data_IF_032072159595
#
_entry.id   IF_032072159595
#
_cell.length_a   1.000
_cell.length_b   1.000
_cell.length_c   1.000
_cell.angle_alpha   90.00
_cell.angle_beta   90.00
_cell.angle_gamma   90.00
#
_symmetry.space_group_name_H-M   'P 1'
#
loop_
_entity.id
_entity.type
_entity.pdbx_description
1 polymer ?
#
# COMPACT_ATOMS: atom_id res chain seq x y z
N UNK A 1 8.00 -13.64 -2.77
CA UNK A 1 7.99 -13.16 -1.34
C UNK A 1 7.23 -11.56 -1.21
N UNK A 2 6.28 -11.45 -1.72
CA UNK A 2 5.64 -9.79 -2.21
C UNK A 2 5.46 -9.09 -0.86
N UNK A 3 5.04 -9.80 0.11
CA UNK A 3 4.81 -8.73 1.47
C UNK A 3 5.88 -8.60 1.92
N UNK A 4 7.40 -8.98 1.49
CA UNK A 4 8.65 -8.55 2.15
C UNK A 4 9.07 -7.16 0.96
N UNK A 5 8.70 -6.44 0.30
CA UNK A 5 8.63 -5.33 -0.53
C UNK A 5 8.27 -4.20 0.38
N UNK A 6 7.12 -4.24 0.93
CA UNK A 6 7.16 -2.94 1.64
C UNK A 6 8.02 -2.96 3.05
N UNK A 7 8.86 -3.98 3.48
CA UNK A 7 10.18 -3.57 4.43
C UNK A 7 11.70 -3.27 3.49
N UNK A 8 11.33 -3.37 2.23
CA UNK A 8 12.68 -3.34 1.32
C UNK A 8 12.55 -1.46 1.62
N UNK A 9 14.06 -1.45 1.90
CA UNK A 9 14.26 0.27 1.97
C UNK A 9 15.65 0.24 0.74
N UNK A 10 15.35 1.02 -0.53
CA UNK A 10 16.42 1.25 -1.32
C UNK A 10 16.57 2.57 -2.03
N UNK A 11 17.74 3.15 -2.52
CA UNK A 11 18.03 4.89 -2.98
C UNK A 11 17.63 5.00 -3.85
N UNK A 12 17.03 3.73 -4.71
CA UNK A 12 16.42 4.26 -6.10
C UNK A 12 14.59 4.31 -6.09
N UNK A 13 14.51 5.81 -6.11
CA UNK A 13 12.61 6.11 -5.52
C UNK A 13 11.76 5.33 -6.15
N UNK A 14 12.49 5.07 -8.03
CA UNK A 14 11.19 4.49 -8.74
C UNK A 14 10.93 2.90 -7.93
N UNK A 15 12.51 2.13 -7.34
CA UNK A 15 11.84 0.91 -7.52
C UNK A 15 11.46 0.99 -5.86
N UNK A 16 11.67 1.51 -5.10
CA UNK A 16 11.38 1.89 -3.29
C UNK A 16 9.24 2.47 -4.00
N UNK A 17 8.89 2.72 -4.68
CA UNK A 17 7.91 3.31 -4.83
C UNK A 17 7.20 1.95 -5.63
N UNK A 18 7.67 0.90 -6.44
CA UNK A 18 6.89 0.17 -7.03
C UNK A 18 7.08 -0.88 -5.83
N UNK A 19 8.12 -1.12 -5.08
CA UNK A 19 8.09 -2.32 -3.42
C UNK A 19 6.82 -1.66 -2.50
N UNK A 20 6.88 -0.16 -2.64
CA UNK A 20 5.09 -0.07 -1.49
C UNK A 20 3.82 -0.48 -2.32
N UNK A 21 4.23 -0.18 -3.73
CA UNK A 21 2.85 -0.42 -4.64
C UNK A 21 2.72 -1.78 -4.71
N UNK A 22 3.05 -2.79 -5.26
CA UNK A 22 3.29 -4.17 -4.86
C UNK A 22 3.14 -4.61 -3.80
N UNK A 23 3.36 -4.13 -2.55
CA UNK A 23 3.29 -4.31 -0.98
C UNK A 23 1.55 -4.16 -0.91
N UNK A 24 1.53 -2.82 -1.45
CA UNK A 24 0.13 -2.29 -0.59
C UNK A 24 -1.42 -3.21 -1.60
N UNK A 25 -0.82 -3.48 -3.18
CA UNK A 25 -1.72 -3.91 -3.49
C UNK A 25 -1.85 -5.55 -3.79
N UNK A 26 -0.92 -6.33 -3.52
CA UNK A 26 -0.80 -7.46 -2.61
C UNK A 26 -1.61 -7.74 -1.08
N UNK A 27 -1.26 -6.72 -0.24
CA UNK A 27 -1.38 -7.42 1.50
C UNK A 27 -3.27 -7.02 1.25
N UNK A 28 -3.42 -5.78 0.03
CA UNK A 28 -5.00 -5.65 -0.24
C UNK A 28 -5.65 -7.12 -0.85
N UNK A 29 -5.36 -7.39 -1.82
CA UNK A 29 -5.79 -8.64 -2.46
C UNK A 29 -6.19 -9.51 -1.24
N UNK A 30 -5.31 -9.89 -0.30
CA UNK A 30 -5.58 -10.63 0.29
C UNK A 30 -6.45 -10.59 1.36
N UNK A 31 -6.61 -9.43 1.85
CA UNK A 31 -7.84 -9.02 2.88
C UNK A 31 -9.16 -9.46 1.63
N UNK A 32 -9.37 -8.86 0.84
CA UNK A 32 -10.12 -9.43 -0.21
C UNK A 32 -10.71 -11.01 -0.35
N UNK A 33 -9.39 -11.72 -0.26
CA UNK A 33 -9.46 -12.72 -0.46
C UNK A 33 -10.07 -13.75 0.81
N UNK A 34 -9.43 -12.98 2.17
CA UNK A 34 -9.60 -13.38 3.18
C UNK A 34 -11.64 -13.36 4.05
N UNK A 35 -12.41 -11.57 3.35
CA UNK A 35 -13.37 -11.60 2.98
C UNK A 35 -14.44 -12.91 2.48
N UNK A 36 -13.98 -13.24 1.47
CA UNK A 36 -14.54 -14.85 0.79
C UNK A 36 -15.12 -15.33 1.80
N UNK A 37 -14.38 -15.90 2.83
CA UNK A 37 -14.71 -16.81 3.43
C UNK A 37 -14.00 -16.98 4.79
N UNK A 38 -14.65 -17.98 5.52
CA UNK A 38 -14.10 -18.29 7.12
C UNK A 38 -12.66 -19.19 7.08
N UNK A 39 -12.52 -19.79 5.74
CA UNK A 39 -11.53 -20.61 5.72
C UNK A 39 -10.17 -19.56 5.18
N UNK A 40 -10.36 -18.41 4.65
CA UNK A 40 -9.47 -17.45 4.32
C UNK A 40 -9.58 -16.77 5.60
N UNK A 41 -9.91 -16.12 6.17
CA UNK A 41 -9.95 -15.29 7.16
C UNK A 41 -8.93 -16.19 7.87
N UNK A 42 -8.88 -17.33 8.74
CA UNK A 42 -8.33 -17.97 9.37
C UNK A 42 -6.44 -18.16 9.06
N UNK A 43 -6.42 -18.61 7.43
CA UNK A 43 -5.48 -18.59 6.71
C UNK A 43 -4.71 -17.02 7.16
N UNK A 44 -5.39 -15.68 6.76
CA UNK A 44 -4.60 -14.58 6.98
C UNK A 44 -4.07 -14.37 8.21
N UNK A 45 -4.59 -15.07 9.76
CA UNK A 45 -3.73 -14.76 10.78
C UNK A 45 -1.57 -14.95 10.32
N UNK A 46 -1.40 -15.82 9.15
CA UNK A 46 0.18 -15.46 8.96
C UNK A 46 0.93 -14.31 8.66
N UNK A 47 -0.01 -13.38 7.93
CA UNK A 47 0.06 -12.56 7.77
C UNK A 47 -0.02 -10.76 8.42
N UNK A 48 -0.67 -10.78 9.39
CA UNK A 48 -0.82 -10.15 10.35
C UNK A 48 -0.14 -8.79 10.91
N UNK A 49 1.62 -9.92 10.91
CA UNK A 49 2.58 -8.97 10.88
C UNK A 49 2.69 -7.71 10.30
N UNK A 50 2.40 -8.00 8.94
CA UNK A 50 2.31 -6.84 8.07
C UNK A 50 1.12 -5.81 8.34
N UNK A 51 0.23 -5.88 8.62
CA UNK A 51 -0.97 -4.75 9.30
C UNK A 51 -0.43 -3.36 9.58
N UNK A 52 0.38 -3.45 10.16
CA UNK A 52 0.31 -1.85 11.13
C UNK A 52 1.30 -1.22 9.69
N UNK A 53 2.41 -2.21 8.48
CA UNK A 53 2.48 -1.42 7.87
C UNK A 53 1.94 -1.08 6.97
N UNK A 54 0.82 -1.97 6.59
CA UNK A 54 -0.19 -1.52 5.20
C UNK A 54 -0.70 -0.31 5.85
N UNK A 55 -1.33 0.04 6.82
CA UNK A 55 -1.82 1.04 7.67
C UNK A 55 -0.74 2.40 6.93
N UNK A 56 -0.11 2.18 7.72
CA UNK A 56 1.36 3.54 7.53
C UNK A 56 1.29 4.09 6.06
N UNK A 57 1.37 2.57 4.89
CA UNK A 57 1.86 2.84 3.62
C UNK A 57 0.42 3.42 2.94
N UNK A 58 -0.40 2.97 3.12
CA UNK A 58 -2.16 3.39 2.53
C UNK A 58 -2.33 5.00 3.07
N UNK A 59 -1.88 5.24 4.53
CA UNK A 59 -1.94 6.83 4.92
C UNK A 59 -1.33 7.71 4.10
N UNK A 60 0.27 6.83 3.99
CA UNK A 60 1.35 8.07 3.30
C UNK A 60 0.84 7.95 1.59
N UNK A 61 0.54 7.01 1.07
CA UNK A 61 -0.30 7.21 -0.54
C UNK A 61 -0.83 8.03 -0.66
N UNK A 62 -2.40 7.89 0.21
CA UNK A 62 -3.48 9.01 0.67
C UNK A 62 -2.96 10.23 0.55
N UNK A 63 -2.21 11.09 0.88
CA UNK A 63 -1.64 11.85 1.70
C UNK A 63 -0.49 12.51 0.30
N UNK A 64 -0.09 12.11 -0.37
CA UNK A 64 0.72 12.45 -1.84
C UNK A 64 -0.54 12.43 -3.03
N UNK A 65 -1.50 11.58 -2.85
CA UNK A 65 -2.50 11.89 -3.63
C UNK A 65 -3.22 13.38 -3.51
N UNK A 66 -3.43 13.69 -2.07
CA UNK A 66 -4.02 14.68 -1.94
C UNK A 66 -3.28 15.93 -1.96
N UNK A 67 -2.06 16.21 -1.65
CA UNK A 67 -0.86 16.81 -2.08
C UNK A 67 -0.96 17.06 -4.02
N UNK A 68 -0.88 16.56 -4.65
CA UNK A 68 -1.04 16.13 -5.98
C UNK A 68 -2.07 16.90 -6.33
N UNK A 69 -3.46 16.68 -5.74
CA UNK A 69 -4.96 17.15 -6.38
C UNK A 69 -4.54 18.61 -6.00
N UNK A 70 -3.77 19.25 -4.86
CA UNK A 70 -4.63 20.39 -4.36
C UNK A 70 -3.28 21.20 -5.06
N UNK A 71 -2.21 20.46 -5.91
CA UNK A 71 -1.14 21.53 -6.71
C UNK A 71 -1.62 21.32 -7.57
N UNK A 72 -2.38 20.98 -8.50
CA UNK A 72 -3.21 20.76 -10.12
C UNK A 72 -4.25 22.17 -9.95
N UNK A 73 -4.45 22.15 -9.19
CA UNK A 73 -6.34 23.25 -9.05
C UNK A 73 -5.72 25.17 -8.77
N UNK A 74 -4.34 24.73 -8.94
CA UNK A 74 -3.33 26.18 -9.30
C UNK A 74 -2.80 26.82 -10.52
N UNK A 75 -2.65 26.27 -11.51
CA UNK A 75 -2.70 26.68 -12.75
C UNK A 75 -3.59 26.64 -13.64
N UNK A 76 -4.55 27.49 -13.28
CA UNK A 76 -5.56 27.94 -14.49
C UNK A 76 -6.17 28.88 -13.71
N UNK A 77 -5.12 30.19 -14.16
CA UNK A 77 -5.76 31.65 -14.82
C UNK A 77 -4.50 32.71 -15.07
N UNK A 78 -3.98 32.26 -16.27
CA UNK A 78 -4.15 33.62 -17.03
C UNK A 78 -3.74 32.98 -18.68
#
# INVERSE_FOLDING_TARGET
>A
MLLKCGNVVTHDTDAQKAYKLTFLKTYRSLLELASRSQLNKTRMVKFLSYEKLYQRLELEIKQQESEKLSSSDSISED
#
